data_IF_823587725303
#
_entry.id   IF_823587725303
#
_cell.length_a   1.000
_cell.length_b   1.000
_cell.length_c   1.000
_cell.angle_alpha   90.00
_cell.angle_beta   90.00
_cell.angle_gamma   90.00
#
_symmetry.space_group_name_H-M   'P 1'
#
loop_
_entity.id
_entity.type
_entity.pdbx_description
1 polymer ?
#
# COMPACT_ATOMS: atom_id res chain seq x y z
N UNK A 1 11.03 12.62 -11.18
CA UNK A 1 9.58 12.91 -11.30
C UNK A 1 8.91 12.23 -12.54
N UNK A 2 10.19 11.12 -12.82
CA UNK A 2 9.27 10.20 -13.64
C UNK A 2 8.52 8.74 -12.33
N UNK A 3 9.22 8.82 -10.78
CA UNK A 3 8.78 8.10 -9.96
C UNK A 3 7.38 8.93 -9.80
N UNK A 4 7.06 9.81 -9.68
CA UNK A 4 5.68 10.45 -9.62
C UNK A 4 4.30 10.12 -10.20
N UNK A 5 5.05 9.83 -11.80
CA UNK A 5 4.25 9.66 -12.75
C UNK A 5 3.53 8.35 -12.79
N UNK A 6 5.04 7.68 -12.42
CA UNK A 6 4.57 6.25 -12.24
C UNK A 6 3.63 5.47 -11.54
N UNK A 7 3.81 6.38 -10.30
CA UNK A 7 2.85 6.40 -9.23
C UNK A 7 1.49 6.76 -9.28
N UNK A 8 1.27 7.82 -10.08
CA UNK A 8 0.00 8.18 -10.97
C UNK A 8 -0.60 7.39 -11.53
N UNK A 9 0.01 6.62 -12.33
CA UNK A 9 -0.24 5.40 -13.67
C UNK A 9 -1.13 4.10 -12.97
N UNK A 10 -0.03 4.16 -11.19
CA UNK A 10 -0.66 2.83 -11.09
C UNK A 10 -1.91 3.00 -9.91
N UNK A 11 -1.97 4.31 -9.19
CA UNK A 11 -3.23 4.53 -9.13
C UNK A 11 -4.50 4.64 -9.62
N UNK A 12 -4.37 5.79 -11.15
CA UNK A 12 -5.64 5.12 -12.29
C UNK A 12 -5.30 3.70 -12.34
N UNK A 13 -4.76 2.48 -12.31
CA UNK A 13 -4.77 1.56 -12.57
C UNK A 13 -5.52 0.55 -11.68
N UNK A 14 -5.19 1.26 -10.31
CA UNK A 14 -6.02 0.36 -9.34
C UNK A 14 -7.58 1.16 -9.11
N UNK A 15 -7.69 2.48 -9.51
CA UNK A 15 -9.57 3.34 -9.82
C UNK A 15 -10.31 2.43 -10.85
N UNK A 16 -9.49 1.93 -11.71
CA UNK A 16 -10.12 1.70 -12.99
C UNK A 16 -10.43 -0.01 -12.29
N UNK A 17 -9.25 -0.82 -12.16
CA UNK A 17 -9.79 -1.95 -11.66
C UNK A 17 -10.82 -2.08 -10.48
N UNK A 18 -11.20 -1.31 -9.79
CA UNK A 18 -11.86 -1.19 -8.97
C UNK A 18 -13.40 -1.18 -9.26
N UNK A 19 -13.46 0.17 -9.95
CA UNK A 19 -14.36 0.35 -11.10
C UNK A 19 -15.29 -0.46 -12.29
N UNK A 20 -14.37 -1.54 -12.43
CA UNK A 20 -14.61 -2.72 -12.90
C UNK A 20 -15.31 -3.98 -12.56
N UNK A 21 -15.17 -3.98 -11.31
CA UNK A 21 -15.54 -4.99 -9.97
C UNK A 21 -14.34 -5.81 -10.32
N UNK A 22 -13.02 -5.39 -10.60
CA UNK A 22 -11.43 -6.27 -10.76
C UNK A 22 -11.79 -7.19 -9.47
N UNK A 23 -10.92 -8.29 -9.26
CA UNK A 23 -10.46 -9.34 -8.35
C UNK A 23 -9.88 -9.02 -7.24
N UNK A 24 -10.63 -8.67 -6.06
CA UNK A 24 -10.15 -8.31 -4.85
C UNK A 24 -8.99 -8.53 -4.17
N UNK A 25 -8.53 -9.62 -5.22
CA UNK A 25 -6.90 -10.27 -4.44
C UNK A 25 -5.71 -9.37 -5.39
N UNK A 26 -6.20 -8.88 -6.74
CA UNK A 26 -5.28 -8.10 -7.53
C UNK A 26 -5.59 -6.92 -7.02
N UNK A 27 -6.61 -6.14 -6.48
CA UNK A 27 -6.55 -5.20 -5.75
C UNK A 27 -5.43 -5.22 -4.77
N UNK A 28 -5.73 -5.70 -3.51
CA UNK A 28 -5.19 -5.93 -2.49
C UNK A 28 -3.58 -5.82 -3.07
N UNK A 29 -2.49 -6.45 -3.85
CA UNK A 29 -1.89 -6.74 -4.57
C UNK A 29 -1.26 -5.15 -4.30
N UNK A 30 -1.89 -4.95 -5.73
CA UNK A 30 -1.63 -3.59 -6.07
C UNK A 30 -1.46 -2.36 -4.49
N UNK A 31 -2.64 -3.05 -3.91
CA UNK A 31 -2.03 -1.33 -2.85
C UNK A 31 -0.88 -1.76 -1.80
N UNK A 32 -1.17 -3.24 -1.82
CA UNK A 32 0.17 -3.76 -1.07
C UNK A 32 1.76 -3.17 -1.15
N UNK A 33 1.84 -3.70 -3.20
CA UNK A 33 3.25 -2.79 -3.61
C UNK A 33 3.23 -1.45 -3.16
N UNK A 34 1.98 -0.55 -3.70
CA UNK A 34 1.83 0.68 -3.16
C UNK A 34 2.68 1.06 -1.58
N UNK A 35 2.49 0.63 -0.84
CA UNK A 35 2.53 0.81 0.49
C UNK A 35 3.94 0.70 0.45
N UNK A 36 4.44 -0.43 0.13
CA UNK A 36 5.89 -1.09 0.55
C UNK A 36 6.76 0.06 -0.39
N UNK A 37 6.29 0.72 -1.96
CA UNK A 37 7.06 1.82 -2.08
C UNK A 37 7.25 3.26 -1.49
N UNK A 38 6.13 3.48 -0.90
CA UNK A 38 6.23 4.69 0.41
C UNK A 38 6.80 4.20 1.18
N UNK A 39 6.88 3.36 1.60
CA UNK A 39 7.76 2.60 2.58
C UNK A 39 9.68 3.07 2.55
N UNK A 40 9.66 2.80 1.47
CA UNK A 40 11.16 2.99 0.88
C UNK A 40 11.72 4.26 0.39
N UNK A 41 10.35 5.42 0.23
CA UNK A 41 10.88 6.75 0.24
C UNK A 41 11.07 7.04 1.39
N UNK A 42 10.02 6.69 2.42
CA UNK A 42 10.00 7.45 3.38
C UNK A 42 11.15 7.25 4.57
N UNK A 43 12.14 6.30 3.79
CA UNK A 43 13.15 5.70 4.87
C UNK A 43 14.45 6.76 3.37
N UNK A 44 14.33 6.89 2.77
CA UNK A 44 15.43 7.62 1.94
C UNK A 44 15.35 9.16 2.28
N UNK A 45 13.69 9.80 2.19
CA UNK A 45 13.62 10.91 2.59
C UNK A 45 12.61 11.12 3.26
N UNK A 46 12.42 11.64 4.58
CA UNK A 46 11.94 11.26 5.92
C UNK A 46 11.80 13.06 6.19
N UNK A 47 12.29 14.31 5.14
CA UNK A 47 11.94 15.30 5.92
C UNK A 47 10.50 16.04 4.71
N UNK A 48 9.31 16.12 5.95
CA UNK A 48 8.38 16.68 4.99
C UNK A 48 7.73 15.80 4.49
N UNK A 49 7.69 14.64 5.23
CA UNK A 49 6.49 13.18 4.70
C UNK A 49 5.52 12.55 5.94
N UNK A 50 5.85 13.51 7.00
CA UNK A 50 5.16 13.58 8.47
C UNK A 50 2.86 13.04 7.93
N UNK A 51 2.61 13.69 6.98
CA UNK A 51 1.21 12.95 6.92
C UNK A 51 1.40 11.76 6.12
N UNK A 52 2.10 11.35 5.34
CA UNK A 52 2.76 10.27 4.67
C UNK A 52 2.86 8.82 5.50
N UNK A 53 4.00 9.24 6.78
CA UNK A 53 4.33 8.48 7.83
C UNK A 53 3.22 8.60 8.75
N UNK A 54 1.98 9.28 9.12
CA UNK A 54 1.24 8.89 9.47
C UNK A 54 -0.30 8.11 9.08
N UNK A 55 -0.26 8.24 7.86
CA UNK A 55 -0.70 7.69 7.10
C UNK A 55 -0.54 6.41 6.96
N UNK A 56 0.56 5.74 7.04
CA UNK A 56 1.54 4.53 6.51
C UNK A 56 0.94 3.82 8.07
N UNK A 57 1.11 4.17 8.96
CA UNK A 57 1.21 4.09 10.44
C UNK A 57 -0.59 3.29 10.96
N UNK A 58 -1.47 4.45 10.47
CA UNK A 58 -2.80 4.30 10.14
C UNK A 58 -3.25 2.45 9.34
N UNK A 59 -2.36 2.82 8.08
CA UNK A 59 -2.91 1.53 7.35
C UNK A 59 -2.17 0.22 8.21
N UNK A 60 -1.24 0.25 8.50
CA UNK A 60 -0.69 -0.97 9.23
C UNK A 60 -1.03 -1.25 10.56
N UNK A 61 -1.85 -0.45 11.32
CA UNK A 61 -2.54 -0.55 12.09
C UNK A 61 -4.21 -1.45 11.81
N UNK A 62 -4.26 -1.35 10.80
CA UNK A 62 -5.52 -1.49 10.39
C UNK A 62 -5.43 -3.12 9.93
N UNK A 63 -4.38 -2.93 9.72
CA UNK A 63 -4.11 -4.65 9.06
C UNK A 63 -4.62 -5.82 9.90
N UNK A 64 -5.37 -7.03 9.68
CA UNK A 64 -5.18 -8.30 10.63
C UNK A 64 -4.37 -8.88 10.95
N UNK A 65 -3.98 -8.92 12.09
CA UNK A 65 -2.74 -9.22 12.66
C UNK A 65 -3.00 -10.99 11.95
N UNK A 66 -1.13 -11.54 11.81
CA UNK A 66 -1.53 -12.69 10.68
C UNK A 66 -1.93 -13.68 12.02
N UNK A 67 -3.10 -14.44 11.76
CA UNK A 67 -3.65 -15.43 13.10
C UNK A 67 -2.70 -16.55 12.90
N UNK A 68 -2.46 -15.96 14.40
CA UNK A 68 -1.54 -17.21 15.10
C UNK A 68 -1.61 -18.76 14.36
N UNK A 69 -0.93 -18.94 13.88
CA UNK A 69 -1.49 -20.59 13.57
C UNK A 69 -0.93 -21.45 14.48
N UNK A 70 -1.97 -21.40 15.53
CA UNK A 70 -1.49 -22.60 16.82
C UNK A 70 -1.50 -23.90 16.13
N UNK A 71 -0.74 -24.61 16.44
CA UNK A 71 -0.07 -26.43 15.55
C UNK A 71 -1.22 -26.84 16.15
N UNK A 72 -2.27 -27.38 16.07
CA UNK A 72 -3.05 -28.87 16.65
C UNK A 72 -2.13 -29.87 16.48
N UNK A 73 -1.58 -30.07 17.91
CA UNK A 73 -1.01 -31.34 18.15
C UNK A 73 -1.95 -32.36 18.01
#
# INVERSE_FOLDING_TARGET
MEEARRVLERLRGIEQLELAGGDPHQLLLEISELVAEVDRWLEVEPAGTDAAAAALAHFRAAQPQPREVVPTT
#
